data_IF_096474546754
#
_entry.id   IF_096474546754
#
_cell.length_a   1.000
_cell.length_b   1.000
_cell.length_c   1.000
_cell.angle_alpha   90.00
_cell.angle_beta   90.00
_cell.angle_gamma   90.00
#
_symmetry.space_group_name_H-M   'P 1'
#
loop_
_entity.id
_entity.type
_entity.pdbx_description
1 polymer ?
#
# COMPACT_ATOMS: atom_id res chain seq x y z
N UNK A 1 -18.30 -5.60 3.80
CA UNK A 1 -17.61 -4.65 3.69
C UNK A 1 -16.27 -4.45 4.63
N UNK A 2 -15.64 -4.60 4.28
CA UNK A 2 -14.47 -4.21 4.84
C UNK A 2 -14.08 -2.63 5.58
N UNK A 3 -13.71 -2.34 6.57
CA UNK A 3 -13.35 -0.91 6.74
C UNK A 3 -12.34 -0.78 8.04
N UNK A 4 -11.54 -0.26 7.83
CA UNK A 4 -10.39 -0.25 8.34
C UNK A 4 -10.06 1.02 9.15
N UNK A 5 -10.26 0.95 10.39
CA UNK A 5 -10.44 2.18 11.42
C UNK A 5 -11.78 3.03 11.36
N UNK A 6 -12.83 2.40 10.54
CA UNK A 6 -13.99 3.14 10.40
C UNK A 6 -13.83 4.11 8.96
N UNK A 7 -12.83 3.53 8.00
CA UNK A 7 -12.89 4.21 6.64
C UNK A 7 -12.87 3.10 5.73
N UNK A 8 -14.15 3.36 4.54
CA UNK A 8 -14.33 2.43 3.70
C UNK A 8 -13.41 1.92 2.81
N UNK A 9 -13.12 0.68 2.93
CA UNK A 9 -12.18 0.43 1.88
C UNK A 9 -12.87 0.00 0.80
N UNK A 10 -12.03 0.70 -0.74
CA UNK A 10 -13.33 0.50 -2.08
C UNK A 10 -12.21 -0.51 -3.09
N UNK A 11 -12.68 -1.19 -3.67
CA UNK A 11 -12.14 -1.80 -4.38
C UNK A 11 -12.46 -1.58 -5.89
N UNK A 12 -11.50 -1.48 -6.85
CA UNK A 12 -11.91 -0.86 -8.13
C UNK A 12 -11.46 -1.77 -9.16
N UNK A 13 -12.70 -2.23 -10.78
CA UNK A 13 -12.19 -3.39 -11.72
C UNK A 13 -12.03 -2.26 -12.73
N UNK A 14 -10.88 -2.65 -13.49
CA UNK A 14 -10.56 -1.89 -14.34
C UNK A 14 -10.33 -2.71 -15.47
N UNK A 15 -10.15 -2.87 -16.64
CA UNK A 15 -9.99 -3.95 -18.20
C UNK A 15 -9.09 -3.41 -18.78
N UNK A 16 -8.18 -3.94 -19.02
CA UNK A 16 -6.69 -4.14 -20.17
C UNK A 16 -7.45 -3.92 -21.39
N UNK A 17 -6.88 -2.40 -21.65
CA UNK A 17 -6.61 -2.11 -23.37
C UNK A 17 -5.92 -3.41 -23.96
N UNK A 18 -5.04 -4.03 -24.08
CA UNK A 18 -5.01 -4.95 -25.21
C UNK A 18 -5.46 -6.00 -25.11
N UNK A 19 -5.82 -6.75 -23.45
CA UNK A 19 -5.64 -8.17 -23.55
C UNK A 19 -7.20 -8.36 -22.71
N UNK A 20 -7.74 -7.22 -22.62
CA UNK A 20 -8.96 -7.25 -21.93
C UNK A 20 -9.53 -8.02 -20.75
N UNK A 21 -8.15 -8.16 -20.11
CA UNK A 21 -8.36 -9.01 -18.69
C UNK A 21 -8.46 -8.08 -17.52
N UNK A 22 -9.14 -8.57 -16.56
CA UNK A 22 -9.62 -7.74 -15.33
C UNK A 22 -8.23 -7.13 -14.47
N UNK A 23 -8.54 -6.40 -14.09
CA UNK A 23 -7.11 -5.84 -13.33
C UNK A 23 -8.24 -5.10 -12.07
N UNK A 24 -8.02 -5.38 -10.91
CA UNK A 24 -8.07 -5.40 -9.69
C UNK A 24 -7.32 -4.85 -8.51
N UNK A 25 -7.80 -3.80 -8.20
CA UNK A 25 -7.14 -2.75 -7.05
C UNK A 25 -7.76 -2.47 -5.42
N UNK A 26 -7.52 -2.54 -4.79
CA UNK A 26 -8.03 -2.43 -3.48
C UNK A 26 -7.65 -0.85 -3.05
N UNK A 27 -7.56 -0.07 -2.42
CA UNK A 27 -7.59 1.05 -1.12
C UNK A 27 -6.92 0.41 -0.21
N UNK A 28 -5.82 1.11 0.85
CA UNK A 28 -5.07 0.64 2.05
C UNK A 28 -5.19 2.44 2.33
N UNK A 29 -5.79 2.01 3.59
CA UNK A 29 -5.97 3.17 4.14
C UNK A 29 -5.09 3.51 5.21
N UNK A 30 -4.03 2.37 5.60
CA UNK A 30 -2.91 2.23 6.29
C UNK A 30 -1.84 3.11 6.07
N UNK A 31 -1.41 2.71 4.72
CA UNK A 31 -0.42 3.47 3.96
C UNK A 31 -0.85 4.34 3.18
N UNK A 32 -1.92 4.86 3.00
CA UNK A 32 -2.39 6.00 1.78
C UNK A 32 -2.37 5.74 1.13
N UNK A 33 -2.02 4.48 0.28
CA UNK A 33 -1.91 3.93 -1.12
C UNK A 33 -2.91 2.90 -1.49
N UNK A 34 -2.84 2.22 -2.54
CA UNK A 34 -3.18 1.27 -3.84
C UNK A 34 -2.14 0.03 -3.31
N UNK A 35 -3.22 -1.25 -3.33
CA UNK A 35 -2.88 -2.47 -3.24
C UNK A 35 -3.29 -3.22 -4.48
N UNK A 36 -2.63 -3.98 -5.59
CA UNK A 36 -3.20 -4.72 -6.62
C UNK A 36 -3.61 -6.17 -5.81
N UNK A 37 -4.62 -6.28 -6.33
CA UNK A 37 -5.66 -8.04 -5.75
C UNK A 37 -4.77 -8.60 -7.17
N UNK A 38 -5.00 -8.42 -8.26
CA UNK A 38 -4.82 -8.96 -9.81
C UNK A 38 -4.89 -8.75 -10.96
N UNK A 39 -4.34 -9.36 -11.57
CA UNK A 39 -4.15 -9.02 -12.81
C UNK A 39 -3.26 -7.69 -13.23
N UNK A 40 -2.65 -6.87 -12.13
CA UNK A 40 -0.98 -6.33 -12.73
C UNK A 40 -0.03 -6.21 -12.30
N UNK A 41 1.29 -6.18 -12.02
CA UNK A 41 2.29 -5.42 -11.02
C UNK A 41 2.24 -4.66 -11.36
N UNK A 42 2.55 -3.68 -9.91
CA UNK A 42 3.42 -2.50 -9.62
C UNK A 42 4.53 -2.16 -10.57
N UNK A 43 4.64 -0.95 -11.01
CA UNK A 43 6.47 -0.66 -11.72
C UNK A 43 6.77 -0.82 -10.62
N UNK A 44 8.05 -0.80 -10.54
CA UNK A 44 9.11 -0.47 -10.03
C UNK A 44 10.02 0.84 -9.74
N UNK A 45 9.17 1.54 -8.35
CA UNK A 45 10.03 3.24 -8.24
C UNK A 45 10.70 2.84 -7.31
N UNK A 46 12.39 2.62 -7.62
CA UNK A 46 13.42 3.46 -6.59
C UNK A 46 13.55 3.95 -5.49
N UNK A 47 12.88 5.21 -5.62
CA UNK A 47 12.70 6.27 -4.76
C UNK A 47 11.36 5.65 -3.35
N UNK A 48 10.72 4.85 -3.60
CA UNK A 48 9.88 3.74 -2.35
C UNK A 48 10.48 2.98 -1.94
N UNK A 49 11.30 2.29 -2.20
CA UNK A 49 12.63 1.78 -1.22
C UNK A 49 13.04 2.43 -0.61
N UNK A 50 14.21 3.87 -0.92
CA UNK A 50 14.36 4.50 0.08
C UNK A 50 13.10 5.09 1.42
N UNK A 51 12.19 5.38 1.16
CA UNK A 51 11.38 5.85 2.01
C UNK A 51 10.56 4.65 2.91
N UNK A 52 10.59 3.30 2.24
CA UNK A 52 10.62 2.45 3.03
C UNK A 52 11.55 2.22 4.16
N UNK A 53 12.15 2.16 3.94
CA UNK A 53 13.54 2.15 4.82
C UNK A 53 13.74 3.42 5.30
N UNK A 54 13.60 4.16 5.34
CA UNK A 54 13.49 5.36 6.16
C UNK A 54 12.67 5.32 6.74
N UNK A 55 11.56 4.69 6.59
CA UNK A 55 10.64 4.70 7.52
C UNK A 55 10.39 3.71 8.53
N UNK A 56 10.77 2.61 8.16
CA UNK A 56 11.51 1.65 9.17
C UNK A 56 12.43 1.96 9.92
N UNK A 57 13.57 3.11 9.64
CA UNK A 57 14.38 3.27 10.43
C UNK A 57 13.85 4.18 11.41
N UNK A 58 13.40 5.18 10.76
CA UNK A 58 12.06 6.00 11.63
C UNK A 58 11.73 5.07 13.14
N UNK A 59 10.77 4.68 13.03
CA UNK A 59 10.03 3.43 13.22
C UNK A 59 11.06 2.70 14.20
N UNK A 60 11.79 2.20 14.01
CA UNK A 60 12.99 1.72 14.91
C UNK A 60 13.60 2.34 15.81
N UNK A 61 14.06 3.80 15.47
CA UNK A 61 14.26 4.95 16.20
C UNK A 61 13.34 5.24 17.41
N UNK A 62 12.10 5.45 17.28
CA UNK A 62 10.71 5.93 18.02
C UNK A 62 10.18 4.66 19.06
N UNK A 63 10.67 3.64 18.48
CA UNK A 63 10.49 2.47 19.61
C UNK A 63 11.47 2.42 20.14
N UNK A 64 12.93 2.31 20.18
CA UNK A 64 14.12 2.29 21.30
C UNK A 64 13.89 3.69 22.16
N UNK A 65 13.23 4.88 21.93
CA UNK A 65 13.00 5.41 22.86
C UNK A 65 11.72 5.82 23.60
N UNK A 66 10.87 4.65 23.04
CA UNK A 66 10.01 4.41 23.45
C UNK A 66 10.26 3.40 25.03
N UNK A 67 11.27 2.44 24.44
CA UNK A 67 11.38 1.25 25.50
C UNK A 67 12.42 1.83 26.35
N UNK A 68 13.17 3.33 26.08
CA UNK A 68 14.15 3.71 27.10
C UNK A 68 13.25 4.85 27.87
N UNK A 69 11.99 4.81 27.70
CA UNK A 69 10.96 6.15 28.54
C UNK A 69 10.24 5.13 29.72
#
# INVERSE_FOLDING_TARGET
MRTYLGIQIFRFYFKCTKCSAELAMKTDPQNSDYVVEAGATRNFEPWRNEDEELDKEKQKRESEEMEMR
#
